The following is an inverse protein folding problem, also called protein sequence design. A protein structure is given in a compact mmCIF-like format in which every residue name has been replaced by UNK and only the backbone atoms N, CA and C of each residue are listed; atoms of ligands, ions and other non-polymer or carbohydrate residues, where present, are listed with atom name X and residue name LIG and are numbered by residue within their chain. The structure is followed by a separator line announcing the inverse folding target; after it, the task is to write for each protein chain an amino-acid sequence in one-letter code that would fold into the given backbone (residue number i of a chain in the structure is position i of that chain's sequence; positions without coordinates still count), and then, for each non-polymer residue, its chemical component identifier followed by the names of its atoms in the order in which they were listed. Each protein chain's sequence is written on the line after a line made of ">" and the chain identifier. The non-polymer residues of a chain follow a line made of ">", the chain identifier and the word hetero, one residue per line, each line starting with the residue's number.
data_IF_273921637035
#
_entry.id   IF_273921637035
#
_cell.length_a   1.000
_cell.length_b   1.000
_cell.length_c   1.000
_cell.angle_alpha   90.00
_cell.angle_beta   90.00
_cell.angle_gamma   90.00
#
_symmetry.space_group_name_H-M   'P 1'
#
loop_
_entity.id
_entity.type
_entity.pdbx_description
1 polymer ?
#
# COMPACT_ATOMS: atom_id res chain seq x y z
N UNK A 1 3.96 22.57 -25.95
CA UNK A 1 4.34 22.94 -24.39
C UNK A 1 2.95 22.13 -23.98
N UNK A 2 1.68 21.79 -24.50
CA UNK A 2 0.56 20.74 -24.50
C UNK A 2 0.27 19.99 -24.69
N UNK A 3 0.90 19.26 -25.36
CA UNK A 3 1.69 17.89 -25.91
C UNK A 3 2.40 17.34 -24.69
N UNK A 4 3.73 18.39 -24.10
CA UNK A 4 4.36 17.60 -23.10
C UNK A 4 3.91 17.63 -21.71
N UNK A 5 3.04 18.62 -21.61
CA UNK A 5 2.25 18.52 -20.56
C UNK A 5 1.17 17.43 -20.51
N UNK A 6 1.00 17.16 -21.31
CA UNK A 6 -0.35 15.88 -21.86
C UNK A 6 0.55 14.91 -21.50
N UNK A 7 2.03 14.22 -22.07
CA UNK A 7 2.85 13.38 -22.16
C UNK A 7 3.09 13.19 -20.77
N UNK A 8 3.59 14.51 -19.86
CA UNK A 8 3.79 14.63 -18.42
C UNK A 8 2.89 13.81 -17.81
N UNK A 9 1.67 14.70 -17.60
CA UNK A 9 0.17 13.95 -17.47
C UNK A 9 0.25 12.36 -17.55
N UNK A 10 0.27 12.07 -18.40
CA UNK A 10 -0.16 10.34 -19.24
C UNK A 10 1.27 9.62 -18.38
N UNK A 11 2.11 10.37 -18.77
CA UNK A 11 3.60 9.75 -17.68
C UNK A 11 3.19 9.64 -16.04
N UNK A 12 2.63 10.79 -15.41
CA UNK A 12 2.14 10.81 -14.11
C UNK A 12 1.59 9.76 -13.65
N UNK A 13 0.25 9.73 -14.35
CA UNK A 13 -0.92 8.65 -13.87
C UNK A 13 0.04 6.89 -14.76
N UNK A 14 1.04 7.09 -15.83
CA UNK A 14 1.46 6.16 -16.49
C UNK A 14 2.97 5.69 -14.96
N UNK A 15 3.50 6.20 -14.65
CA UNK A 15 4.41 6.31 -13.13
C UNK A 15 3.72 5.45 -12.29
N UNK A 16 2.83 6.04 -11.99
CA UNK A 16 1.92 5.10 -10.77
C UNK A 16 1.36 3.33 -11.06
N UNK A 17 1.65 3.24 -12.25
CA UNK A 17 1.07 1.45 -13.17
C UNK A 17 2.42 0.71 -13.06
N UNK A 18 3.81 1.74 -13.58
CA UNK A 18 4.80 1.00 -13.31
C UNK A 18 5.11 -0.18 -12.96
N UNK A 19 5.96 -0.94 -13.22
CA UNK A 19 6.38 -1.79 -12.15
C UNK A 19 8.29 -1.64 -11.77
N UNK A 20 7.70 -2.05 -10.54
CA UNK A 20 9.78 -1.36 -9.45
C UNK A 20 10.43 -1.61 -10.76
N UNK A 21 11.09 -2.95 -11.81
CA UNK A 21 11.92 -2.52 -12.30
C UNK A 21 11.62 -1.41 -13.59
N UNK A 22 10.55 -1.01 -14.40
CA UNK A 22 10.44 0.22 -15.08
C UNK A 22 10.91 1.47 -14.37
N UNK A 23 10.64 1.54 -13.28
CA UNK A 23 11.15 3.12 -12.48
C UNK A 23 12.51 2.82 -12.08
N UNK A 24 12.58 1.20 -11.89
CA UNK A 24 14.56 1.68 -11.68
C UNK A 24 15.01 1.75 -12.72
N UNK A 25 14.64 1.38 -14.33
CA UNK A 25 14.82 1.63 -15.37
C UNK A 25 15.32 3.12 -15.92
N UNK A 26 14.21 3.94 -15.45
CA UNK A 26 13.96 5.14 -15.95
C UNK A 26 14.70 6.01 -14.87
N UNK A 27 15.12 5.80 -13.39
CA UNK A 27 15.50 6.67 -12.65
C UNK A 27 17.12 6.60 -12.88
N UNK A 28 17.55 4.97 -13.43
CA UNK A 28 19.43 4.75 -14.36
C UNK A 28 18.98 6.22 -15.53
N UNK A 29 18.58 5.67 -16.40
CA UNK A 29 18.37 6.62 -17.55
C UNK A 29 18.22 8.18 -17.19
N UNK A 30 17.75 8.93 -16.42
CA UNK A 30 17.45 9.74 -16.09
C UNK A 30 19.14 10.22 -15.10
N UNK A 31 19.75 9.49 -14.35
CA UNK A 31 20.82 9.87 -14.35
C UNK A 31 21.96 9.85 -14.40
N UNK A 32 21.83 8.62 -15.85
CA UNK A 32 23.04 9.11 -16.94
C UNK A 32 22.53 10.82 -17.71
N UNK A 33 21.88 10.66 -18.08
CA UNK A 33 21.40 11.87 -18.89
C UNK A 33 21.55 13.42 -18.07
N UNK A 34 21.26 13.12 -16.62
CA UNK A 34 21.55 14.41 -15.76
C UNK A 34 23.19 14.39 -15.62
N UNK A 35 24.02 13.85 -16.04
CA UNK A 35 25.49 13.97 -15.49
C UNK A 35 26.04 13.44 -14.48
N UNK A 36 24.50 13.03 -13.31
CA UNK A 36 25.09 12.33 -12.03
C UNK A 36 26.19 11.85 -12.08
N UNK A 37 27.26 12.41 -11.07
CA UNK A 37 28.17 11.20 -10.65
C UNK A 37 27.62 10.08 -9.63
N UNK A 38 28.32 8.68 -9.70
CA UNK A 38 28.51 7.24 -9.54
C UNK A 38 27.57 7.66 -7.77
N UNK A 39 28.27 8.65 -6.91
CA UNK A 39 27.32 8.86 -5.52
C UNK A 39 25.74 8.87 -5.77
N UNK A 40 25.78 10.37 -6.46
CA UNK A 40 24.78 11.47 -6.57
C UNK A 40 23.54 10.07 -7.54
N UNK A 41 23.89 9.23 -8.27
CA UNK A 41 23.47 8.22 -9.01
C UNK A 41 22.33 7.09 -8.01
N UNK A 42 23.92 6.88 -7.09
CA UNK A 42 23.12 5.55 -6.37
C UNK A 42 22.27 5.98 -5.08
N UNK A 43 22.63 7.29 -4.84
CA UNK A 43 21.55 7.70 -3.91
C UNK A 43 20.22 8.28 -4.28
N UNK A 44 20.06 8.73 -5.51
CA UNK A 44 18.78 8.92 -6.36
C UNK A 44 18.19 7.79 -6.69
N UNK A 45 18.69 6.37 -7.00
CA UNK A 45 18.13 5.17 -7.49
C UNK A 45 17.47 4.48 -5.70
N UNK A 46 18.11 4.92 -5.14
CA UNK A 46 18.19 4.13 -3.32
C UNK A 46 16.71 5.02 -2.72
N UNK A 47 16.71 6.17 -2.93
CA UNK A 47 15.83 7.08 -2.96
C UNK A 47 14.72 6.96 -3.68
N UNK A 48 14.14 6.51 -5.06
CA UNK A 48 13.49 6.14 -6.00
C UNK A 48 13.13 4.72 -5.77
N UNK A 49 13.93 3.49 -5.07
CA UNK A 49 13.11 2.16 -4.50
C UNK A 49 12.63 2.73 -3.05
N UNK A 50 13.33 3.51 -2.46
CA UNK A 50 12.05 3.59 -0.77
C UNK A 50 11.27 4.23 -1.10
N UNK A 51 10.36 5.55 -1.68
CA UNK A 51 9.48 5.89 -2.32
C UNK A 51 8.39 4.89 -2.58
N UNK A 52 8.88 4.20 -3.78
CA UNK A 52 7.82 3.27 -4.37
C UNK A 52 7.29 2.23 -3.44
N UNK A 53 8.58 1.43 -2.65
CA UNK A 53 7.87 0.70 -1.49
C UNK A 53 7.42 1.37 -0.25
N UNK A 54 7.32 2.40 0.18
CA UNK A 54 6.51 3.75 0.33
C UNK A 54 5.18 3.72 0.27
N UNK A 55 5.03 3.92 -0.64
CA UNK A 55 4.06 3.98 -1.70
C UNK A 55 3.01 2.97 -1.91
N UNK A 56 3.73 1.40 -2.02
CA UNK A 56 3.13 0.76 -2.37
C UNK A 56 2.69 0.16 -0.70
N UNK A 57 3.38 0.09 0.27
CA UNK A 57 2.90 -0.13 1.49
C UNK A 57 1.63 0.90 2.16
N UNK A 58 1.53 2.31 1.77
CA UNK A 58 0.52 2.83 1.55
C UNK A 58 -0.74 2.39 0.98
N UNK A 59 -0.70 2.41 -0.26
CA UNK A 59 -1.77 1.48 -1.35
C UNK A 59 -2.35 0.16 -0.56
N UNK A 60 -1.11 -0.42 0.12
CA UNK A 60 -1.82 -2.14 0.67
C UNK A 60 -2.82 -1.82 1.45
N UNK A 61 -2.40 -1.02 2.74
CA UNK A 61 -3.32 -0.12 3.61
C UNK A 61 -4.35 0.58 3.39
N UNK A 62 -4.62 1.22 2.36
CA UNK A 62 -6.16 1.60 1.65
C UNK A 62 -7.08 0.83 1.49
N UNK A 63 -6.32 -0.71 0.24
CA UNK A 63 -7.14 -1.55 0.14
C UNK A 63 -7.38 -1.68 1.07
N UNK A 64 -7.05 -2.41 2.21
CA UNK A 64 -6.92 -2.94 3.48
C UNK A 64 -8.23 -2.27 4.18
N UNK A 65 -8.15 -0.73 4.01
CA UNK A 65 -9.42 -0.07 4.90
C UNK A 65 -10.80 0.05 3.83
N UNK A 66 -10.54 -0.15 2.77
CA UNK A 66 -11.50 0.05 1.96
C UNK A 66 -12.21 -1.64 1.76
N UNK A 67 -11.68 -2.60 1.84
CA UNK A 67 -11.95 -4.21 1.80
C UNK A 67 -12.94 -4.32 3.16
N UNK A 68 -12.37 -3.15 4.46
CA UNK A 68 -13.02 -3.37 5.67
C UNK A 68 -14.43 -2.49 5.76
N UNK A 69 -14.09 -1.40 5.17
CA UNK A 69 -15.41 -0.70 4.76
C UNK A 69 -16.38 -1.45 4.09
N UNK A 70 -16.44 -2.05 3.08
CA UNK A 70 -17.45 -3.11 2.32
C UNK A 70 -17.83 -3.57 3.09
N UNK A 71 -16.83 -4.58 3.59
CA UNK A 71 -18.19 -5.18 4.48
C UNK A 71 -18.16 -4.92 5.69
N UNK A 72 -17.90 -4.35 6.52
CA UNK A 72 -18.67 -3.56 7.11
C UNK A 72 -19.90 -2.87 7.32
N UNK A 73 -20.31 -1.91 5.91
CA UNK A 73 -21.41 -1.89 4.71
C UNK A 73 -22.57 -2.86 4.42
N UNK A 74 -21.88 -4.15 4.59
CA UNK A 74 -22.70 -5.59 4.06
C UNK A 74 -23.21 -6.04 5.21
N UNK A 75 -22.92 -5.34 6.16
CA UNK A 75 -23.31 -6.15 7.58
C UNK A 75 -22.46 -7.66 8.13
N UNK A 76 -21.25 -8.15 7.14
CA UNK A 76 -20.43 -9.30 7.31
C UNK A 76 -19.59 -8.68 8.10
N UNK A 77 -20.09 -10.06 9.32
CA UNK A 77 -18.82 -9.84 10.36
C UNK A 77 -17.30 -10.68 10.48
N UNK A 78 -16.43 -9.69 10.76
CA UNK A 78 -15.11 -10.74 10.37
C UNK A 78 -14.90 -12.26 11.14
N UNK A 79 -13.85 -12.82 10.85
CA UNK A 79 -13.87 -14.38 11.81
C UNK A 79 -13.39 -13.26 13.15
N UNK A 80 -12.75 -12.23 13.20
CA UNK A 80 -12.49 -12.14 14.85
C UNK A 80 -13.85 -11.34 15.86
N UNK A 81 -14.62 -10.80 15.36
CA UNK A 81 -16.09 -10.51 15.51
C UNK A 81 -16.43 -11.86 16.02
N UNK A 82 -16.22 -13.02 15.26
CA UNK A 82 -16.54 -14.24 16.16
C UNK A 82 -15.84 -15.06 16.94
N UNK A 83 -14.84 -14.81 17.10
CA UNK A 83 -13.95 -15.57 17.88
C UNK A 83 -14.14 -14.50 19.39
N UNK A 84 -14.45 -13.28 19.54
CA UNK A 84 -14.74 -12.68 20.15
C UNK A 84 -15.84 -12.65 20.87
N UNK A 85 -16.82 -12.75 20.21
CA UNK A 85 -18.42 -13.22 20.63
C UNK A 85 -17.96 -14.84 21.41
N UNK A 86 -17.39 -16.11 20.43
CA UNK A 86 -17.17 -17.60 21.15
C UNK A 86 -16.55 -16.92 22.61
N UNK A 87 -15.55 -16.33 22.86
CA UNK A 87 -14.96 -15.94 24.24
C UNK A 87 -15.70 -15.53 25.58
N UNK A 88 -16.69 -14.58 24.94
CA UNK A 88 -17.65 -14.07 25.85
C UNK A 88 -18.75 -14.57 25.96
N UNK A 89 -19.32 -15.73 25.25
CA UNK A 89 -20.04 -16.71 25.44
C UNK A 89 -19.45 -17.67 26.68
N UNK A 90 -17.70 -18.28 26.23
CA UNK A 90 -17.21 -19.26 26.82
C UNK A 90 -17.29 -18.58 28.74
N UNK A 91 -16.56 -17.06 28.98
CA UNK A 91 -16.67 -16.12 29.82
C UNK A 91 -18.30 -16.71 30.46
N UNK A 92 -19.27 -15.88 29.86
CA UNK A 92 -20.59 -16.17 30.57
C UNK A 92 -20.81 -17.38 30.88
N UNK A 93 -21.14 -18.85 30.40
CA UNK A 93 -21.11 -19.91 30.65
C UNK A 93 -20.41 -20.29 31.56
N UNK A 94 -18.87 -20.28 32.02
CA UNK A 94 -18.61 -20.56 33.09
C UNK A 94 -19.22 -19.54 34.48
N UNK A 95 -19.25 -18.01 34.06
CA UNK A 95 -19.67 -17.61 35.51
C UNK A 95 -21.10 -18.21 36.01
N UNK A 96 -22.09 -18.94 34.75
CA UNK A 96 -23.63 -19.57 35.19
C UNK A 96 -23.13 -20.99 36.25
N UNK A 97 -22.45 -21.14 35.53
CA UNK A 97 -21.59 -22.60 36.00
C UNK A 97 -21.37 -23.06 37.76
N UNK A 98 -20.91 -21.43 37.79
CA UNK A 98 -20.02 -21.57 39.19
C UNK A 98 -21.72 -20.60 40.18
N UNK A 99 -22.62 -20.32 39.65
CA UNK A 99 -23.57 -19.73 40.37
C UNK A 99 -24.58 -20.79 40.16
N UNK A 100 -24.61 -21.64 40.07
CA UNK A 100 -25.71 -23.03 39.88
C UNK A 100 -24.93 -23.86 40.97
#
# INVERSE_FOLDING_TARGET
>A
MLETLKNSLLTGVGMALRSKKEIETFAREFAEQSEMNQKEAKDFLEECKKRYDDAKSSLDKKVEAVVESVLKRLDLPTRGDIDELNARIDELSKKIEKDT
#
